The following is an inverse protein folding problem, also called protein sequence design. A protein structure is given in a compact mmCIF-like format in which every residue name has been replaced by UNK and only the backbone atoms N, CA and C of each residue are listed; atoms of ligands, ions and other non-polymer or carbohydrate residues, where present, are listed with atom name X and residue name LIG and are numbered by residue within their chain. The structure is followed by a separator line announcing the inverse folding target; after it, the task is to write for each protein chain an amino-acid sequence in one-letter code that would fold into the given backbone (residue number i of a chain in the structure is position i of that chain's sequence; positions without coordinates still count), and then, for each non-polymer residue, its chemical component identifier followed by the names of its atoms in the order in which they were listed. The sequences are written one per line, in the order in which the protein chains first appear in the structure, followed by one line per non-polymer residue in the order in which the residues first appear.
data_IF_570229211027
#
_entry.id   IF_570229211027
#
_cell.length_a   1.000
_cell.length_b   1.000
_cell.length_c   1.000
_cell.angle_alpha   90.00
_cell.angle_beta   90.00
_cell.angle_gamma   90.00
#
_symmetry.space_group_name_H-M   'P 1'
#
loop_
_entity.id
_entity.type
_entity.pdbx_description
1 polymer ?
#
# COMPACT_ATOMS: atom_id res chain seq x y z
N UNK A 1 23.23 0.19 12.49
CA UNK A 1 22.84 -1.52 12.67
C UNK A 1 21.85 -1.33 11.96
N UNK A 2 22.70 -3.00 10.71
CA UNK A 2 21.87 -2.69 9.23
C UNK A 2 20.59 -3.74 9.54
N UNK A 3 20.67 -4.78 11.20
CA UNK A 3 19.40 -5.20 11.26
C UNK A 3 18.21 -4.65 11.57
N UNK A 4 18.45 -3.63 11.72
CA UNK A 4 17.20 -2.06 12.06
C UNK A 4 16.47 -2.23 10.85
N UNK A 5 17.61 -1.23 10.27
CA UNK A 5 17.28 -1.47 8.57
C UNK A 5 16.67 -2.27 7.83
N UNK A 6 16.98 -3.30 8.00
CA UNK A 6 16.34 -4.46 7.16
C UNK A 6 14.76 -4.57 7.77
N UNK A 7 14.96 -4.73 8.94
CA UNK A 7 13.34 -4.80 9.88
C UNK A 7 12.37 -3.46 8.99
N UNK A 8 12.84 -2.51 9.32
CA UNK A 8 12.09 -1.17 8.91
C UNK A 8 11.56 -1.64 7.20
N UNK A 9 12.52 -1.82 6.32
CA UNK A 9 11.91 -2.07 4.85
C UNK A 9 11.04 -2.79 4.40
N UNK A 10 11.20 -3.92 5.85
CA UNK A 10 10.22 -4.84 6.00
C UNK A 10 8.67 -5.08 5.73
N UNK A 11 8.83 -4.03 6.83
CA UNK A 11 7.27 -2.79 7.47
C UNK A 11 6.50 -2.22 6.33
N UNK A 12 7.60 -1.56 5.19
CA UNK A 12 7.59 -0.67 4.21
C UNK A 12 7.00 -1.92 3.35
N UNK A 13 7.09 -3.25 3.37
CA UNK A 13 6.67 -3.87 2.08
C UNK A 13 5.32 -4.56 2.68
N UNK A 14 5.35 -4.89 3.63
CA UNK A 14 4.18 -5.35 4.69
C UNK A 14 3.05 -4.30 3.99
N UNK A 15 3.80 -2.98 4.02
CA UNK A 15 2.53 -1.90 3.95
C UNK A 15 1.99 -1.85 2.61
N UNK A 16 2.54 -2.01 1.37
CA UNK A 16 2.22 -1.78 -0.25
C UNK A 16 1.55 -3.24 -0.21
N UNK A 17 1.85 -4.56 0.29
CA UNK A 17 1.12 -5.37 0.20
C UNK A 17 -0.29 -5.43 0.90
N UNK A 18 -0.41 -4.93 2.20
CA UNK A 18 -1.67 -3.98 2.81
C UNK A 18 -2.62 -3.56 1.98
N UNK A 19 -2.03 -3.03 1.34
CA UNK A 19 -2.77 -1.54 0.33
C UNK A 19 -3.12 -2.84 -0.69
N UNK A 20 -2.50 -3.43 -1.35
CA UNK A 20 -2.64 -4.38 -2.76
C UNK A 20 -3.82 -5.02 -2.18
N UNK A 21 -3.78 -5.90 -0.94
CA UNK A 21 -5.07 -6.48 -0.84
C UNK A 21 -6.14 -6.08 -0.08
N UNK A 22 -5.92 -5.05 0.52
CA UNK A 22 -7.33 -4.49 1.30
C UNK A 22 -7.95 -2.94 1.22
N UNK A 23 -6.91 -2.33 0.56
CA UNK A 23 -7.10 -0.72 0.31
C UNK A 23 -8.52 -0.53 -0.18
N UNK A 24 -9.25 -1.44 -0.73
CA UNK A 24 -10.60 -1.07 -1.53
C UNK A 24 -11.53 -1.65 -0.66
N UNK A 25 -11.06 -1.95 0.83
CA UNK A 25 -11.86 -1.93 2.06
C UNK A 25 -12.26 -0.05 2.73
N UNK A 26 -11.01 0.64 2.14
CA UNK A 26 -11.16 2.03 2.32
C UNK A 26 -11.07 2.87 1.81
N UNK A 27 -11.72 2.46 0.87
CA UNK A 27 -11.60 3.12 -0.57
C UNK A 27 -13.05 3.97 -0.48
N UNK A 28 -12.77 5.13 -0.94
CA UNK A 28 -14.32 6.30 -0.57
C UNK A 28 -15.16 6.04 -2.37
N UNK A 29 -15.84 4.92 -2.09
CA UNK A 29 -16.73 4.47 -2.86
C UNK A 29 -18.39 5.07 -2.92
N UNK A 30 -18.74 5.24 -1.91
CA UNK A 30 -20.08 6.14 -1.18
C UNK A 30 -20.07 7.53 -1.52
N UNK A 31 -20.82 7.87 -2.43
CA UNK A 31 -20.88 9.59 -2.58
C UNK A 31 -22.08 9.79 -1.80
N UNK A 32 -22.65 8.99 -0.87
CA UNK A 32 -23.89 9.77 0.29
C UNK A 32 -23.15 9.35 1.43
N UNK A 33 -22.32 9.13 1.72
CA UNK A 33 -22.13 8.75 2.75
C UNK A 33 -22.84 7.83 4.02
N UNK A 34 -23.68 7.42 3.93
CA UNK A 34 -24.99 6.05 4.33
C UNK A 34 -23.88 5.03 4.92
N UNK A 35 -22.59 4.40 4.48
CA UNK A 35 -22.14 3.28 5.24
C UNK A 35 -21.28 3.72 6.32
N UNK A 36 -20.76 4.89 6.22
CA UNK A 36 -20.24 5.38 7.55
C UNK A 36 -21.57 5.69 8.80
N UNK A 37 -22.57 5.55 8.23
CA UNK A 37 -23.85 5.58 9.61
C UNK A 37 -23.97 4.30 9.81
N UNK A 38 -24.31 3.25 8.70
CA UNK A 38 -24.89 2.07 9.12
C UNK A 38 -24.01 0.62 9.15
N UNK A 39 -22.91 1.32 8.55
CA UNK A 39 -21.91 -0.09 8.53
C UNK A 39 -20.72 0.03 9.04
N UNK A 40 -20.13 -1.11 8.82
CA UNK A 40 -18.65 -1.53 9.70
C UNK A 40 -17.86 -0.60 8.78
N UNK A 41 -17.61 0.52 9.13
CA UNK A 41 -16.22 1.61 8.88
C UNK A 41 -14.87 1.37 9.22
N UNK A 42 -14.66 0.28 10.07
CA UNK A 42 -13.23 0.13 10.99
C UNK A 42 -12.58 -0.36 9.64
N UNK A 43 -11.21 0.58 9.56
CA UNK A 43 -9.89 0.32 9.21
C UNK A 43 -9.53 -1.04 9.07
N UNK A 44 -9.29 -2.10 8.07
CA UNK A 44 -8.37 -3.22 8.30
C UNK A 44 -6.90 -3.30 9.55
N UNK A 45 -6.80 -3.21 10.19
CA UNK A 45 -5.71 -4.00 11.32
C UNK A 45 -4.60 -3.48 10.23
N UNK A 46 -3.83 -4.30 9.05
CA UNK A 46 -3.01 -4.46 8.07
C UNK A 46 -3.15 -2.66 7.76
N UNK A 47 -3.71 -1.86 7.71
CA UNK A 47 -3.97 -0.40 7.00
C UNK A 47 -3.94 0.75 7.99
N UNK A 48 -4.10 0.23 9.02
CA UNK A 48 -3.25 0.86 10.18
C UNK A 48 -1.87 1.27 10.45
N UNK A 49 -1.50 2.62 9.96
CA UNK A 49 -0.04 3.14 10.28
C UNK A 49 0.16 3.03 11.49
N UNK A 50 -0.66 3.34 12.70
CA UNK A 50 -0.49 3.42 13.95
C UNK A 50 0.24 2.09 14.50
N UNK A 51 0.27 0.55 13.59
CA UNK A 51 0.56 -0.45 14.31
C UNK A 51 2.03 -0.61 13.46
N UNK A 52 2.31 0.18 12.31
CA UNK A 52 3.97 -0.33 11.70
C UNK A 52 5.24 0.42 13.13
N UNK A 53 4.21 1.66 13.51
CA UNK A 53 5.27 2.50 14.96
C UNK A 53 6.04 3.00 14.01
N UNK A 54 5.69 4.02 13.33
CA UNK A 54 6.12 5.24 12.53
C UNK A 54 6.03 6.28 13.23
N UNK A 55 6.70 7.28 13.03
CA UNK A 55 7.00 8.87 13.94
C UNK A 55 6.65 9.91 12.34
N UNK A 56 6.84 10.99 12.46
CA UNK A 56 6.59 12.54 11.63
C UNK A 56 8.03 12.24 10.99
N UNK A 57 8.94 12.06 11.91
CA UNK A 57 10.51 12.27 11.66
C UNK A 57 10.73 10.84 10.30
N UNK A 58 9.97 10.02 10.27
CA UNK A 58 10.14 8.64 9.52
C UNK A 58 9.59 8.88 8.09
N UNK A 59 8.55 9.58 7.72
CA UNK A 59 7.55 9.85 6.41
C UNK A 59 9.08 10.76 5.49
N UNK A 60 9.83 11.40 6.34
CA UNK A 60 11.21 11.46 5.43
C UNK A 60 12.50 11.13 4.58
N UNK A 61 12.54 9.24 5.52
CA UNK A 61 13.14 8.18 4.99
C UNK A 61 12.65 7.63 3.88
N UNK A 62 13.88 7.20 2.96
CA UNK A 62 13.82 6.68 1.84
C UNK A 62 14.31 5.49 1.99
N UNK A 63 13.26 4.71 1.35
CA UNK A 63 13.40 3.24 1.15
C UNK A 63 13.64 2.40 -0.07
N UNK A 64 14.16 1.87 -0.56
CA UNK A 64 14.24 0.87 -0.98
C UNK A 64 13.64 -0.47 -0.89
N UNK A 65 12.52 -1.10 -2.08
CA UNK A 65 11.64 -2.25 -1.82
C UNK A 65 11.40 -2.51 -3.25
N UNK A 66 12.61 -2.47 -4.08
CA UNK A 66 12.48 -3.37 -5.36
C UNK A 66 12.44 -4.70 -5.22
N UNK A 67 12.06 -5.69 -4.97
CA UNK A 67 11.77 -6.94 -5.62
C UNK A 67 11.61 -7.56 -6.69
N UNK A 68 12.33 -8.76 -7.00
CA UNK A 68 12.74 -10.08 -8.25
C UNK A 68 11.44 -9.88 -9.04
N UNK A 69 11.52 -9.51 -9.87
CA UNK A 69 10.18 -9.62 -10.82
C UNK A 69 8.85 -9.26 -10.06
N UNK A 70 8.89 -8.42 -9.72
CA UNK A 70 7.99 -7.48 -9.47
C UNK A 70 7.67 -6.11 -10.04
N UNK A 71 6.04 -6.00 -10.25
CA UNK A 71 5.83 -4.96 -10.95
C UNK A 71 5.50 -3.66 -10.04
N UNK A 72 5.19 -2.51 -10.78
CA UNK A 72 4.41 -1.31 -10.01
C UNK A 72 5.33 -1.06 -8.87
N UNK A 73 4.96 -0.58 -7.65
CA UNK A 73 5.90 0.22 -6.17
C UNK A 73 7.10 -0.80 -6.00
N UNK A 74 6.75 -2.08 -5.91
CA UNK A 74 8.18 -2.88 -5.74
C UNK A 74 8.76 -3.05 -7.06
N UNK A 75 8.88 -3.20 -8.07
CA UNK A 75 9.80 -2.94 -9.57
C UNK A 75 11.26 -2.27 -9.02
N UNK A 76 12.37 -3.37 -9.34
CA UNK A 76 13.46 -3.35 -8.94
C UNK A 76 14.28 -1.94 -10.19
N UNK A 77 13.21 -1.74 -10.88
CA UNK A 77 13.75 -0.45 -11.59
C UNK A 77 13.50 1.18 -11.15
N UNK A 78 12.49 0.79 -10.11
CA UNK A 78 12.13 2.05 -9.14
C UNK A 78 13.11 2.87 -8.09
N UNK A 79 13.47 4.17 -8.62
CA UNK A 79 14.43 4.47 -7.56
C UNK A 79 13.72 4.72 -6.03
N UNK A 80 14.60 4.73 -4.41
CA UNK A 80 14.38 5.01 -3.36
C UNK A 80 13.11 6.16 -3.37
N UNK A 81 12.18 6.01 -2.32
CA UNK A 81 10.83 6.35 -2.09
C UNK A 81 11.17 6.84 -0.81
N UNK A 82 10.53 8.11 -0.34
CA UNK A 82 10.39 8.87 1.02
C UNK A 82 9.07 8.01 1.45
N UNK A 83 8.82 7.60 2.75
CA UNK A 83 7.92 6.60 3.18
C UNK A 83 6.52 7.48 2.84
N UNK A 84 6.62 8.95 3.59
CA UNK A 84 5.21 9.80 3.45
C UNK A 84 4.67 9.94 1.69
N UNK A 85 5.74 9.40 0.91
CA UNK A 85 5.30 10.39 -0.76
C UNK A 85 4.40 9.03 -0.97
N UNK A 86 5.30 7.50 -0.71
CA UNK A 86 4.97 6.61 -0.59
C UNK A 86 3.50 5.95 -0.29
N UNK A 87 3.06 6.15 1.31
CA UNK A 87 1.99 6.21 1.51
C UNK A 87 0.95 7.04 0.99
N UNK A 88 1.02 7.85 0.76
CA UNK A 88 0.07 8.90 0.03
C UNK A 88 -0.22 8.53 -1.77
N UNK A 89 0.78 7.87 -2.17
CA UNK A 89 0.73 7.45 -3.61
C UNK A 89 -0.58 5.76 -3.50
N UNK A 90 -0.49 5.30 -2.30
CA UNK A 90 -0.75 4.07 -1.84
C UNK A 90 -2.24 4.26 -1.57
N UNK A 91 -2.78 5.26 -0.83
CA UNK A 91 -4.30 5.91 -0.71
C UNK A 91 -4.56 6.28 -2.06
N UNK A 92 -3.85 6.97 -2.66
CA UNK A 92 -4.30 7.48 -4.09
C UNK A 92 -4.83 6.54 -4.64
N UNK A 93 -3.97 5.57 -5.14
CA UNK A 93 -4.02 4.60 -5.96
C UNK A 93 -5.07 3.57 -5.30
N UNK A 94 -5.52 2.64 -4.27
CA UNK A 94 -5.95 1.67 -3.86
C UNK A 94 -7.13 2.19 -3.08
N UNK A 95 -7.11 3.19 -2.45
CA UNK A 95 -8.28 4.14 -1.43
C UNK A 95 -8.38 5.29 -1.77
N UNK A 96 -8.55 5.96 -3.19
CA UNK A 96 -9.02 7.03 -3.93
C UNK A 96 -11.01 6.40 -4.22
N UNK A 97 -11.00 6.58 -5.36
CA UNK A 97 -12.52 6.74 -5.50
C UNK A 97 -12.83 5.40 -6.41
N UNK A 98 -11.96 4.69 -6.74
CA UNK A 98 -11.93 3.44 -7.31
C UNK A 98 -11.12 2.45 -6.36
N UNK A 99 -12.24 1.37 -5.52
CA UNK A 99 -11.37 0.32 -5.00
C UNK A 99 -11.02 -1.10 -5.95
N UNK A 100 -10.07 -1.52 -5.93
CA UNK A 100 -9.36 -2.05 -7.02
C UNK A 100 -9.21 -4.02 -6.00
N UNK A 101 -10.04 -4.82 -6.94
CA UNK A 101 -9.55 -5.99 -6.13
C UNK A 101 -8.87 -6.68 -7.04
N UNK A 102 -7.87 -7.57 -6.88
CA UNK A 102 -7.30 -8.26 -7.99
C UNK A 102 -6.26 -9.29 -7.73
N UNK A 103 -5.76 -9.06 -6.27
CA UNK A 103 -4.79 -10.44 -5.47
C UNK A 103 -5.36 -11.69 -5.33
N UNK A 104 -6.59 -12.23 -5.74
CA UNK A 104 -7.55 -13.14 -5.59
C UNK A 104 -6.38 -13.77 -7.12
N UNK A 105 -6.48 -13.23 -8.37
CA UNK A 105 -5.68 -13.78 -9.36
C UNK A 105 -4.38 -14.78 -8.89
N UNK A 106 -4.44 -15.80 -9.21
CA UNK A 106 -2.76 -16.71 -9.21
C UNK A 106 -1.91 -16.37 -10.60
N UNK A 107 -2.32 -15.68 -11.35
CA UNK A 107 -1.39 -15.59 -12.65
C UNK A 107 -0.60 -14.52 -12.55
N UNK A 108 0.69 -14.63 -12.13
CA UNK A 108 1.46 -13.55 -12.06
C UNK A 108 1.51 -12.55 -12.64
N UNK A 109 1.96 -12.94 -14.15
CA UNK A 109 1.71 -11.83 -15.20
C UNK A 109 0.42 -10.86 -15.10
N UNK A 110 -0.74 -11.37 -14.86
CA UNK A 110 -2.00 -10.88 -15.04
C UNK A 110 -1.75 -9.53 -13.46
N UNK A 111 -1.60 -10.44 -12.23
CA UNK A 111 -1.29 -9.29 -11.26
C UNK A 111 -0.10 -8.44 -11.58
N UNK A 112 1.24 -8.36 -12.57
CA UNK A 112 1.60 -7.56 -12.70
C UNK A 112 1.45 -6.50 -13.64
N UNK A 113 0.66 -7.02 -15.05
CA UNK A 113 -0.25 -6.41 -15.78
C UNK A 113 -0.84 -5.29 -14.54
N UNK A 114 -1.58 -5.81 -14.08
CA UNK A 114 -2.79 -4.84 -13.15
C UNK A 114 -2.08 -3.44 -12.70
N UNK A 115 -0.71 -3.82 -12.01
CA UNK A 115 0.18 -3.15 -10.65
C UNK A 115 0.84 -2.51 -11.79
N UNK A 116 1.50 -2.52 -12.78
CA UNK A 116 2.09 -1.64 -14.16
C UNK A 116 0.91 -0.68 -14.04
N UNK A 117 -0.32 -0.80 -15.00
CA UNK A 117 -1.19 -0.09 -15.26
C UNK A 117 -1.88 0.61 -13.74
N UNK A 118 -1.50 0.22 -12.85
CA UNK A 118 -2.17 1.22 -11.46
C UNK A 118 -1.82 2.00 -10.95
N UNK A 119 -0.12 1.76 -10.42
CA UNK A 119 1.13 1.91 -9.95
C UNK A 119 1.88 3.11 -10.05
#
# INVERSE_FOLDING_TARGET
DAISGHSETMKVVQLVRAFQHRGHNIANLDPLGVYDADLDGSIPQELDLANYGWTAADMEKEFDIGAFMASGFMSSDRPKLKLGKLIERLQQTYAGSIGVEYMHLADREQLNWIRDHLE
#
